data_IF_761234831367
#
_entry.id   IF_761234831367
#
_cell.length_a   1.000
_cell.length_b   1.000
_cell.length_c   1.000
_cell.angle_alpha   90.00
_cell.angle_beta   90.00
_cell.angle_gamma   90.00
#
_symmetry.space_group_name_H-M   'P 1'
#
loop_
_entity.id
_entity.type
_entity.pdbx_description
1 polymer ?
#
# COMPACT_ATOMS: atom_id res chain seq x y z
N UNK A 1 -21.65 -4.15 18.13
CA UNK A 1 -20.79 -3.34 17.56
C UNK A 1 -19.65 -4.13 17.34
N UNK A 2 -19.66 -4.75 16.14
CA UNK A 2 -18.83 -5.24 15.53
C UNK A 2 -17.34 -4.42 15.15
N UNK A 3 -16.09 -4.73 15.73
CA UNK A 3 -14.83 -3.87 16.21
C UNK A 3 -14.69 -3.55 14.99
N UNK A 4 -14.68 -2.11 14.76
CA UNK A 4 -14.09 -1.63 13.42
C UNK A 4 -12.53 -1.68 12.99
N UNK A 5 -11.68 -2.45 13.98
CA UNK A 5 -10.08 -2.70 13.96
C UNK A 5 -9.81 -3.98 13.21
N UNK A 6 -11.50 -4.59 12.94
CA UNK A 6 -11.17 -5.92 12.06
C UNK A 6 -11.81 -5.79 10.54
N UNK A 7 -12.33 -5.09 10.81
CA UNK A 7 -13.25 -5.18 8.83
C UNK A 7 -11.58 -4.43 8.03
N UNK A 8 -11.29 -2.93 8.77
CA UNK A 8 -10.30 -2.25 8.31
C UNK A 8 -8.97 -2.99 7.62
N UNK A 9 -8.71 -4.25 8.61
CA UNK A 9 -7.51 -5.10 8.47
C UNK A 9 -7.82 -6.12 7.45
N UNK A 10 -9.21 -6.70 7.09
CA UNK A 10 -8.90 -7.41 5.65
C UNK A 10 -8.91 -6.63 5.02
N UNK A 11 -9.70 -5.66 4.80
CA UNK A 11 -9.39 -4.54 3.24
C UNK A 11 -8.21 -4.04 3.35
N UNK A 12 -7.01 -3.61 4.19
CA UNK A 12 -5.87 -3.35 3.99
C UNK A 12 -4.87 -4.93 3.45
N UNK A 13 -5.20 -5.78 3.84
CA UNK A 13 -4.37 -6.90 3.55
C UNK A 13 -4.99 -7.28 2.18
N UNK A 14 -6.49 -7.33 2.06
CA UNK A 14 -6.81 -7.96 0.60
C UNK A 14 -6.36 -6.39 -0.45
N UNK A 15 -6.18 -5.61 0.01
CA UNK A 15 -5.57 -4.26 -1.16
C UNK A 15 -3.93 -5.06 -1.11
N UNK A 16 -3.22 -5.05 0.06
CA UNK A 16 -1.75 -5.34 -0.21
C UNK A 16 -1.24 -6.35 -0.74
N UNK A 17 -2.01 -7.96 -0.74
CA UNK A 17 -2.15 -8.71 -1.72
C UNK A 17 -2.52 -8.92 -3.08
N UNK A 18 -3.95 -7.38 -3.27
CA UNK A 18 -3.73 -6.91 -4.70
C UNK A 18 -2.76 -6.35 -5.58
N UNK A 19 -1.87 -5.81 -4.65
CA UNK A 19 -0.76 -4.97 -4.99
C UNK A 19 0.72 -5.63 -5.16
N UNK A 20 0.91 -6.96 -4.06
CA UNK A 20 2.25 -7.97 -4.14
C UNK A 20 1.56 -8.69 -5.27
N UNK A 21 2.43 -8.73 -6.45
CA UNK A 21 2.38 -9.67 -7.66
C UNK A 21 3.12 -10.78 -7.15
N UNK A 22 4.33 -10.67 -6.85
CA UNK A 22 5.19 -11.43 -6.94
C UNK A 22 4.83 -12.32 -5.65
N UNK A 23 4.11 -11.66 -4.57
CA UNK A 23 3.84 -12.90 -3.57
C UNK A 23 4.74 -12.88 -2.79
N UNK A 24 5.84 -11.85 -2.22
CA UNK A 24 7.17 -11.74 -1.66
C UNK A 24 6.86 -11.15 0.02
N UNK A 25 5.62 -10.57 -0.16
CA UNK A 25 5.10 -9.76 1.39
C UNK A 25 5.62 -8.78 1.51
N UNK A 26 6.07 -7.89 0.54
CA UNK A 26 6.44 -6.52 -0.04
C UNK A 26 5.89 -5.66 -1.24
N UNK A 27 5.72 -4.40 -1.17
CA UNK A 27 5.18 -4.12 -2.22
C UNK A 27 6.30 -3.21 -2.88
N UNK A 28 7.01 -3.43 -4.09
CA UNK A 28 8.14 -2.94 -5.20
C UNK A 28 7.54 -1.81 -5.56
N UNK A 29 8.17 -0.84 -5.72
CA UNK A 29 7.91 0.46 -6.31
C UNK A 29 7.23 0.42 -7.69
N UNK A 30 7.31 -0.46 -8.74
CA UNK A 30 6.43 -1.32 -9.59
C UNK A 30 5.32 -2.06 -9.25
N UNK A 31 5.25 -2.87 -8.72
CA UNK A 31 4.10 -3.01 -8.18
C UNK A 31 3.30 -2.01 -7.58
N UNK A 32 3.56 -1.18 -6.62
CA UNK A 32 2.68 0.08 -6.16
C UNK A 32 2.24 1.15 -7.39
N UNK A 33 3.10 1.47 -8.32
CA UNK A 33 2.75 2.12 -9.55
C UNK A 33 1.45 1.25 -10.37
N UNK A 34 1.36 0.05 -10.59
CA UNK A 34 0.62 -0.27 -11.49
C UNK A 34 -0.99 -0.69 -10.33
N UNK A 35 -0.77 -0.84 -8.65
CA UNK A 35 -1.50 -0.70 -8.26
C UNK A 35 -2.74 0.65 -7.90
N UNK A 36 -1.83 2.13 -7.63
CA UNK A 36 -1.92 3.23 -7.55
C UNK A 36 -2.69 3.94 -8.55
N UNK A 37 -2.78 3.10 -9.99
CA UNK A 37 -3.82 3.39 -11.07
C UNK A 37 -5.17 2.51 -11.00
N UNK A 38 -4.71 1.19 -10.15
CA UNK A 38 -6.32 0.63 -9.70
C UNK A 38 -6.98 1.22 -8.59
N UNK A 39 -6.06 1.63 -7.64
CA UNK A 39 -6.93 2.42 -6.77
C UNK A 39 -7.24 3.89 -7.31
N UNK A 40 -6.98 4.55 -8.28
CA UNK A 40 -7.19 5.99 -8.81
C UNK A 40 -6.50 6.67 -8.00
N UNK A 41 -5.23 6.26 -7.12
CA UNK A 41 -5.09 7.31 -6.07
C UNK A 41 -3.76 8.20 -6.94
N UNK A 42 -3.24 7.55 -7.97
CA UNK A 42 -2.44 8.31 -9.16
C UNK A 42 -2.99 7.91 -10.52
N UNK A 43 -3.30 8.57 -11.57
CA UNK A 43 -3.23 8.47 -12.67
C UNK A 43 -1.99 8.90 -13.36
N UNK A 44 -0.76 9.26 -12.83
CA UNK A 44 0.83 9.52 -13.40
C UNK A 44 1.14 9.36 -11.93
N UNK A 45 2.42 8.29 -12.83
CA UNK A 45 3.56 7.98 -12.43
C UNK A 45 4.25 8.90 -11.55
N UNK A 46 4.17 9.83 -11.62
CA UNK A 46 4.88 11.25 -10.66
C UNK A 46 4.27 11.17 -9.42
N UNK A 47 2.82 11.08 -9.63
CA UNK A 47 2.07 10.98 -7.77
C UNK A 47 2.38 9.49 -6.89
N UNK A 48 2.21 8.25 -8.09
CA UNK A 48 2.67 7.39 -7.71
C UNK A 48 3.94 7.04 -6.81
N UNK A 49 4.76 7.79 -7.61
CA UNK A 49 6.31 7.94 -6.69
C UNK A 49 6.26 8.21 -5.50
N UNK A 50 5.25 9.57 -5.56
CA UNK A 50 5.68 10.70 -4.54
C UNK A 50 4.54 9.99 -3.02
N UNK A 51 3.25 9.48 -3.40
CA UNK A 51 2.86 8.56 -2.48
C UNK A 51 3.49 7.32 -1.71
N UNK A 52 4.49 6.64 -2.78
CA UNK A 52 5.34 5.26 -2.56
C UNK A 52 6.36 5.86 -1.29
N UNK A 53 7.19 7.29 -1.91
CA UNK A 53 7.83 7.49 -0.63
C UNK A 53 6.77 8.64 0.31
N UNK A 54 5.98 8.68 0.47
CA UNK A 54 5.20 9.11 1.72
C UNK A 54 4.81 7.70 2.91
N UNK A 55 4.86 6.43 2.17
CA UNK A 55 4.49 4.94 2.37
C UNK A 55 5.74 4.65 2.86
N UNK A 56 6.81 4.56 2.26
CA UNK A 56 8.42 4.21 2.58
C UNK A 56 9.02 5.28 3.37
N UNK A 57 9.00 4.79 4.23
CA UNK A 57 9.36 5.70 5.35
C UNK A 57 10.67 4.85 5.65
N UNK A 58 10.71 3.51 5.68
CA UNK A 58 12.29 3.26 5.95
C UNK A 58 13.25 3.28 4.79
N UNK A 59 12.91 3.70 3.79
CA UNK A 59 13.83 4.57 2.32
C UNK A 59 14.29 2.99 1.77
N UNK A 60 14.20 1.41 2.03
CA UNK A 60 14.64 0.82 1.30
C UNK A 60 14.12 0.19 0.02
N UNK A 61 12.81 0.88 -0.65
CA UNK A 61 12.21 1.07 -1.66
C UNK A 61 11.48 -0.24 -2.09
N UNK A 62 11.02 -0.14 -0.55
CA UNK A 62 9.46 -1.38 -0.55
C UNK A 62 9.00 -0.97 0.05
N UNK A 63 7.43 -1.87 0.15
CA UNK A 63 6.73 -1.17 1.05
C UNK A 63 6.19 -2.19 1.62
N UNK A 64 6.46 -2.49 3.15
CA UNK A 64 6.18 -3.62 4.17
C UNK A 64 4.83 -2.97 4.68
N UNK A 65 4.23 -4.36 5.13
CA UNK A 65 2.81 -4.46 5.52
C UNK A 65 2.50 -3.72 6.75
N UNK A 66 3.88 -3.48 7.35
CA UNK A 66 3.97 -2.80 8.59
C UNK A 66 3.49 -1.48 8.41
N UNK A 67 3.79 -1.20 7.11
CA UNK A 67 4.43 0.38 6.77
C UNK A 67 2.68 1.18 5.70
N UNK A 68 2.40 0.27 4.94
CA UNK A 68 1.17 0.15 4.41
C UNK A 68 0.26 -0.15 5.39
N UNK A 69 -0.02 -0.74 6.73
CA UNK A 69 -0.70 -0.94 7.87
C UNK A 69 -0.59 1.03 8.31
N UNK A 70 0.06 1.69 8.59
CA UNK A 70 0.45 2.75 9.05
C UNK A 70 0.13 3.76 7.96
N UNK A 71 -0.05 3.35 7.07
CA UNK A 71 -0.56 4.40 6.08
C UNK A 71 -2.34 4.33 5.90
N UNK A 72 -2.34 3.23 5.90
CA UNK A 72 -4.05 2.92 5.80
C UNK A 72 -4.96 3.43 6.91
N UNK A 73 -4.05 3.16 8.12
CA UNK A 73 -4.81 3.50 9.52
C UNK A 73 -4.98 5.01 9.97
N UNK A 74 -3.95 5.90 9.13
CA UNK A 74 -4.13 7.46 9.23
C UNK A 74 -3.71 7.94 10.48
N UNK A 75 -2.47 7.73 10.88
CA UNK A 75 -1.73 8.67 12.02
C UNK A 75 -1.51 9.95 11.05
#
# INVERSE_FOLDING_TARGET
MASVDGERWDEMRAAFEAADRDGDGLIDATEFEGFADQLALAADSRVARQAFGEIDRNGDGRISLDEFAHWWGGD
#
